data_IF_944063685393
#
_entry.id   IF_944063685393
#
_cell.length_a   1.000
_cell.length_b   1.000
_cell.length_c   1.000
_cell.angle_alpha   90.00
_cell.angle_beta   90.00
_cell.angle_gamma   90.00
#
_symmetry.space_group_name_H-M   'P 1'
#
loop_
_entity.id
_entity.type
_entity.pdbx_description
1 polymer ?
#
# COMPACT_ATOMS: atom_id res chain seq x y z
N UNK A 1 36.72 32.04 -35.56
CA UNK A 1 35.85 31.72 -34.70
C UNK A 1 35.65 30.50 -35.49
N UNK A 2 36.84 29.13 -34.51
CA UNK A 2 36.64 28.25 -34.43
C UNK A 2 36.05 27.18 -33.76
N UNK A 3 35.72 26.22 -34.83
CA UNK A 3 34.79 25.25 -34.31
C UNK A 3 35.15 24.23 -33.60
N UNK A 4 34.69 24.35 -32.39
CA UNK A 4 35.49 23.34 -31.30
C UNK A 4 34.94 21.43 -32.31
N UNK A 5 36.01 20.45 -31.99
CA UNK A 5 35.51 19.17 -32.24
C UNK A 5 35.20 18.66 -31.14
N UNK A 6 33.69 17.64 -31.33
CA UNK A 6 33.34 16.85 -30.41
C UNK A 6 33.78 15.39 -30.08
N UNK A 7 34.48 15.22 -29.29
CA UNK A 7 34.94 14.25 -28.99
C UNK A 7 34.01 13.20 -28.11
N UNK A 8 34.21 11.52 -28.69
CA UNK A 8 32.89 10.44 -28.23
C UNK A 8 33.78 10.09 -26.93
N UNK A 9 32.36 9.82 -26.39
CA UNK A 9 32.32 9.13 -24.83
C UNK A 9 32.71 7.99 -25.08
N UNK A 10 33.95 7.24 -24.41
CA UNK A 10 34.39 5.74 -24.33
C UNK A 10 33.00 5.10 -23.24
N UNK A 11 32.70 3.84 -23.51
CA UNK A 11 32.21 2.82 -22.80
C UNK A 11 32.90 2.47 -21.81
N UNK A 12 32.66 1.95 -20.80
CA UNK A 12 33.30 1.46 -20.28
C UNK A 12 32.67 -0.06 -20.07
N UNK A 13 33.16 -0.96 -19.98
CA UNK A 13 32.77 -2.06 -20.56
C UNK A 13 32.88 -2.70 -18.56
N UNK A 14 31.51 -3.25 -18.03
CA UNK A 14 31.55 -3.70 -16.62
C UNK A 14 31.81 -5.10 -16.69
N UNK A 15 32.66 -6.24 -16.43
CA UNK A 15 32.35 -7.44 -16.88
C UNK A 15 32.61 -7.60 -15.04
N UNK A 16 32.30 -8.21 -14.13
CA UNK A 16 32.89 -8.68 -13.00
C UNK A 16 32.15 -10.12 -12.46
N UNK A 17 31.75 -10.84 -12.76
CA UNK A 17 31.72 -11.96 -12.56
C UNK A 17 32.09 -12.52 -10.49
N UNK A 18 31.25 -12.54 -9.80
CA UNK A 18 31.56 -13.88 -8.66
C UNK A 18 30.15 -14.45 -8.34
N UNK A 19 31.09 -15.98 -8.10
CA UNK A 19 30.30 -17.08 -8.17
C UNK A 19 29.49 -16.81 -5.98
N UNK A 20 28.74 -17.28 -5.92
CA UNK A 20 27.95 -17.90 -4.57
C UNK A 20 28.93 -18.92 -4.10
N UNK A 21 29.76 -18.49 -2.67
CA UNK A 21 30.19 -19.60 -1.68
C UNK A 21 28.81 -20.28 -1.28
N UNK A 22 28.51 -21.42 -1.59
CA UNK A 22 27.95 -22.60 -0.67
C UNK A 22 28.44 -22.86 0.49
N UNK A 23 27.59 -22.76 2.08
CA UNK A 23 28.23 -23.46 2.77
C UNK A 23 27.49 -24.83 3.30
N UNK A 24 27.95 -25.52 3.02
CA UNK A 24 27.10 -26.93 3.71
C UNK A 24 27.54 -26.84 5.60
N UNK A 25 26.12 -27.10 5.90
CA UNK A 25 25.63 -27.50 7.00
C UNK A 25 26.12 -28.48 7.43
N UNK A 26 26.94 -29.62 8.06
CA UNK A 26 27.40 -30.68 8.32
C UNK A 26 26.29 -31.24 9.89
N UNK A 27 25.47 -31.33 9.99
CA UNK A 27 24.25 -31.93 11.12
C UNK A 27 25.12 -33.39 11.64
N UNK A 28 25.97 -32.85 13.02
CA UNK A 28 26.89 -34.32 13.54
C UNK A 28 25.35 -34.66 14.78
N UNK A 29 24.98 -36.10 14.39
CA UNK A 29 23.97 -35.98 15.35
C UNK A 29 25.16 -37.28 16.24
N UNK A 30 24.12 -36.76 17.62
CA UNK A 30 25.07 -37.26 19.02
C UNK A 30 24.38 -37.95 19.45
N UNK A 31 24.53 -39.31 19.69
CA UNK A 31 23.73 -40.28 20.49
C UNK A 31 24.13 -40.26 22.08
N UNK A 32 23.19 -40.69 22.71
CA UNK A 32 23.62 -41.58 23.85
C UNK A 32 23.69 -40.52 25.62
N UNK A 33 23.00 -41.00 25.93
CA UNK A 33 23.10 -40.90 27.84
C UNK A 33 21.37 -40.95 28.47
N UNK A 34 21.31 -42.53 29.15
CA UNK A 34 20.62 -42.99 29.71
C UNK A 34 21.09 -42.13 31.05
N UNK A 35 19.75 -41.44 31.89
CA UNK A 35 19.87 -41.53 32.90
C UNK A 35 18.16 -41.72 33.66
N UNK A 36 18.05 -42.86 34.84
CA UNK A 36 16.37 -43.30 34.95
C UNK A 36 16.33 -41.90 36.37
N UNK A 37 15.76 -41.27 36.51
CA UNK A 37 15.53 -40.34 37.82
C UNK A 37 14.07 -39.72 38.17
N UNK A 38 13.14 -40.35 38.60
CA UNK A 38 11.98 -40.37 38.98
C UNK A 38 12.11 -38.61 40.09
N UNK A 39 10.83 -38.01 39.70
CA UNK A 39 9.97 -37.59 40.52
C UNK A 39 8.96 -36.38 39.64
N UNK A 40 7.97 -37.05 39.81
CA UNK A 40 6.26 -36.65 39.42
C UNK A 40 6.23 -35.00 39.81
N UNK A 41 6.55 -34.23 39.08
CA UNK A 41 5.83 -33.07 39.07
C UNK A 41 4.47 -33.13 38.45
N UNK A 42 3.83 -32.59 38.89
CA UNK A 42 2.47 -32.30 38.41
C UNK A 42 2.26 -31.69 37.28
N UNK A 43 2.84 -31.70 36.40
CA UNK A 43 2.79 -30.52 34.47
C UNK A 43 1.02 -30.52 34.56
N UNK A 44 0.90 -29.14 35.41
CA UNK A 44 -0.36 -28.72 35.55
C UNK A 44 -0.40 -28.13 33.47
N UNK A 45 -1.14 -28.86 32.80
CA UNK A 45 -1.15 -28.65 31.67
C UNK A 45 -1.11 -27.33 31.30
N UNK A 46 -0.43 -26.64 31.10
CA UNK A 46 -0.12 -24.58 30.44
C UNK A 46 -1.83 -24.90 29.55
N UNK A 47 -2.40 -23.94 29.78
CA UNK A 47 -3.95 -23.26 29.53
C UNK A 47 -3.15 -23.23 27.88
N UNK A 48 -3.24 -24.77 27.31
CA UNK A 48 -3.02 -24.71 25.45
C UNK A 48 -4.30 -24.32 24.81
N UNK A 49 -4.30 -22.94 24.88
CA UNK A 49 -5.72 -22.32 24.69
C UNK A 49 -5.96 -22.81 23.09
N UNK A 50 -6.86 -23.84 23.06
CA UNK A 50 -7.08 -24.46 21.82
C UNK A 50 -7.97 -23.55 20.43
N UNK A 51 -6.96 -23.15 20.09
CA UNK A 51 -7.54 -21.87 18.46
C UNK A 51 -7.98 -23.07 17.81
N UNK A 52 -9.36 -22.87 17.57
CA UNK A 52 -9.93 -23.56 16.25
C UNK A 52 -10.20 -23.08 15.64
N UNK A 53 -10.59 -23.68 13.85
CA UNK A 53 -10.98 -23.18 13.00
C UNK A 53 -12.16 -22.37 12.81
N UNK A 54 -12.10 -21.49 12.45
CA UNK A 54 -13.06 -20.39 12.52
C UNK A 54 -14.70 -20.78 11.66
N UNK A 55 -14.24 -21.57 11.00
CA UNK A 55 -15.15 -22.34 10.18
C UNK A 55 -15.85 -23.55 11.28
N UNK A 56 -17.33 -23.27 11.49
CA UNK A 56 -18.21 -24.06 12.51
C UNK A 56 -18.02 -25.52 11.93
N UNK A 57 -18.36 -26.64 12.77
CA UNK A 57 -17.63 -27.96 12.58
C UNK A 57 -16.76 -28.54 11.56
N UNK A 58 -15.72 -27.74 11.58
CA UNK A 58 -14.39 -28.37 11.21
C UNK A 58 -13.94 -28.82 12.49
N UNK A 59 -13.57 -29.96 12.64
CA UNK A 59 -12.98 -31.05 13.81
C UNK A 59 -11.42 -30.22 13.91
N UNK A 60 -10.49 -30.01 12.97
CA UNK A 60 -9.33 -29.44 13.02
C UNK A 60 -8.96 -28.96 14.15
N UNK A 61 -8.48 -29.21 15.23
CA UNK A 61 -7.72 -28.20 16.05
C UNK A 61 -6.81 -28.24 15.61
N UNK A 62 -5.80 -26.97 15.95
CA UNK A 62 -4.62 -26.77 15.40
C UNK A 62 -3.56 -27.84 15.88
N UNK A 63 -2.94 -28.70 15.43
CA UNK A 63 -1.50 -29.56 15.90
C UNK A 63 -0.42 -28.38 15.42
N UNK A 64 -0.55 -27.42 14.14
CA UNK A 64 0.03 -26.44 13.47
C UNK A 64 -0.57 -25.34 13.01
N UNK A 65 0.37 -24.48 12.99
CA UNK A 65 0.04 -22.91 12.80
C UNK A 65 -1.08 -22.96 12.12
N UNK A 66 -2.26 -22.29 12.04
CA UNK A 66 -3.65 -21.97 11.62
C UNK A 66 -2.95 -20.26 10.58
N UNK A 67 -3.71 -19.95 9.84
CA UNK A 67 -3.42 -18.70 9.20
C UNK A 67 -4.36 -17.74 9.53
N UNK A 68 -4.53 -16.52 9.46
CA UNK A 68 -5.60 -14.90 10.19
C UNK A 68 -6.13 -14.79 9.00
N UNK A 69 -7.26 -14.35 8.62
CA UNK A 69 -8.00 -13.90 7.51
C UNK A 69 -7.10 -13.06 7.18
N UNK A 70 -6.79 -12.59 6.25
CA UNK A 70 -5.82 -11.46 5.41
C UNK A 70 -6.33 -10.25 5.49
N UNK A 71 -7.40 -10.27 5.99
CA UNK A 71 -8.90 -8.89 5.57
C UNK A 71 -8.52 -8.09 7.23
N UNK A 72 -9.32 -9.25 7.98
CA UNK A 72 -9.49 -8.67 9.15
C UNK A 72 -8.27 -9.08 11.06
N UNK A 73 -7.81 -9.98 10.19
CA UNK A 73 -7.05 -10.98 10.70
C UNK A 73 -7.19 -11.48 12.44
N UNK A 74 -8.39 -11.29 12.82
CA UNK A 74 -9.08 -11.86 14.00
C UNK A 74 -9.75 -13.47 13.91
N UNK A 75 -9.74 -14.14 12.14
CA UNK A 75 -10.51 -15.45 12.27
C UNK A 75 -9.77 -16.02 12.05
N UNK A 76 -9.28 -17.30 12.15
CA UNK A 76 -7.97 -18.60 11.70
C UNK A 76 -8.60 -19.93 11.28
N UNK A 77 -8.16 -19.54 10.59
CA UNK A 77 -8.30 -20.94 9.51
C UNK A 77 -7.38 -22.39 9.31
N UNK A 78 -7.82 -23.65 9.57
CA UNK A 78 -6.90 -24.43 8.83
C UNK A 78 -6.35 -24.63 7.67
N UNK A 79 -6.83 -24.22 6.72
CA UNK A 79 -6.63 -24.69 5.61
C UNK A 79 -7.91 -23.24 4.81
N UNK A 80 -6.77 -23.14 3.39
CA UNK A 80 -7.77 -21.98 2.55
C UNK A 80 -8.87 -22.29 2.42
N UNK A 81 -9.18 -23.82 2.57
CA UNK A 81 -10.62 -24.76 1.81
C UNK A 81 -11.42 -24.30 2.78
N UNK A 82 -11.23 -24.39 4.33
CA UNK A 82 -11.97 -23.65 5.32
C UNK A 82 -12.30 -22.55 5.30
N UNK A 83 -11.49 -21.16 4.93
CA UNK A 83 -12.06 -20.27 4.68
C UNK A 83 -12.91 -20.02 3.55
N UNK A 84 -12.52 -20.38 2.69
CA UNK A 84 -13.27 -20.27 1.70
C UNK A 84 -14.59 -20.76 1.60
N UNK A 85 -14.99 -22.12 2.67
CA UNK A 85 -16.25 -22.57 2.58
C UNK A 85 -16.79 -21.78 3.75
N UNK A 86 -16.24 -21.09 4.48
CA UNK A 86 -16.32 -19.76 5.75
C UNK A 86 -16.98 -18.63 5.01
N UNK A 87 -16.36 -18.50 4.05
CA UNK A 87 -16.16 -16.98 3.25
C UNK A 87 -17.48 -16.34 3.48
N UNK A 88 -18.61 -16.75 2.73
CA UNK A 88 -20.01 -16.65 2.72
C UNK A 88 -20.43 -15.94 3.61
N UNK A 89 -20.22 -17.00 4.70
CA UNK A 89 -20.65 -16.37 5.96
C UNK A 89 -19.89 -15.35 6.69
N UNK A 90 -18.31 -15.63 6.50
CA UNK A 90 -17.37 -14.25 7.45
C UNK A 90 -17.53 -13.26 6.80
N UNK A 91 -17.59 -12.56 5.51
CA UNK A 91 -17.74 -11.49 4.75
C UNK A 91 -18.26 -10.45 5.56
N UNK A 92 -19.50 -11.12 5.78
CA UNK A 92 -20.47 -10.04 6.27
C UNK A 92 -19.90 -9.50 7.95
N UNK A 93 -19.24 -10.54 8.58
CA UNK A 93 -18.99 -9.88 9.75
C UNK A 93 -17.41 -9.86 9.88
N UNK A 94 -16.55 -9.69 8.74
CA UNK A 94 -15.19 -9.17 8.31
C UNK A 94 -14.72 -8.10 8.65
N UNK A 95 -14.53 -7.49 9.63
CA UNK A 95 -13.65 -6.19 9.96
C UNK A 95 -12.56 -5.83 9.35
N UNK A 96 -12.68 -5.97 7.87
CA UNK A 96 -11.99 -5.65 6.83
C UNK A 96 -10.51 -4.08 7.60
N UNK A 97 -9.18 -4.69 7.90
CA UNK A 97 -8.27 -3.98 8.42
C UNK A 97 -8.12 -2.84 7.64
N UNK A 98 -7.56 -1.70 7.74
CA UNK A 98 -7.11 -0.87 6.45
C UNK A 98 -5.60 -1.12 6.00
N UNK A 99 -5.86 -0.36 4.68
CA UNK A 99 -4.41 -0.65 4.17
C UNK A 99 -3.28 0.78 4.59
N UNK A 100 -2.44 0.82 5.04
CA UNK A 100 -1.09 1.73 5.01
C UNK A 100 -0.38 1.71 3.87
N UNK A 101 -0.60 2.70 3.40
CA UNK A 101 -0.19 2.98 1.77
C UNK A 101 0.49 4.24 2.02
N UNK A 102 1.55 4.12 1.53
CA UNK A 102 3.39 4.93 1.04
C UNK A 102 2.69 5.74 -0.27
N UNK A 103 2.70 6.74 0.04
CA UNK A 103 2.19 7.58 -1.40
C UNK A 103 3.46 8.72 -1.87
N UNK A 104 4.16 7.90 -2.93
CA UNK A 104 5.86 8.83 -3.03
C UNK A 104 5.34 9.53 -4.65
N UNK A 105 6.14 10.75 -4.99
CA UNK A 105 6.25 11.34 -6.07
C UNK A 105 6.96 10.17 -7.28
N UNK A 106 6.51 10.19 -8.62
CA UNK A 106 7.46 9.15 -9.22
C UNK A 106 9.12 9.67 -9.48
N UNK A 107 8.99 10.80 -10.40
CA UNK A 107 10.35 11.28 -10.68
C UNK A 107 11.19 11.24 -9.86
N UNK A 108 11.48 10.93 -8.36
CA UNK A 108 12.01 11.33 -7.66
C UNK A 108 12.67 10.37 -6.67
N UNK A 109 12.37 8.54 -7.00
CA UNK A 109 12.54 7.58 -6.32
C UNK A 109 14.32 7.41 -6.14
N UNK A 110 15.07 8.30 -7.02
CA UNK A 110 16.53 8.16 -7.11
C UNK A 110 17.05 9.22 -6.18
N UNK A 111 16.47 10.16 -5.69
CA UNK A 111 17.07 11.06 -4.86
C UNK A 111 16.06 11.09 -3.47
N UNK A 112 16.58 10.20 -2.17
CA UNK A 112 16.56 9.65 -1.19
C UNK A 112 15.88 10.55 -0.07
N UNK A 113 15.16 11.71 -0.10
CA UNK A 113 15.04 13.02 0.73
C UNK A 113 13.14 13.46 -0.06
N UNK A 114 12.52 12.92 -0.97
CA UNK A 114 11.41 13.91 -1.20
C UNK A 114 10.10 13.08 -0.16
N UNK A 115 9.30 14.03 0.52
CA UNK A 115 8.79 13.30 1.55
C UNK A 115 7.06 13.22 0.51
N UNK A 116 7.21 11.87 0.31
CA UNK A 116 5.95 11.07 0.46
C UNK A 116 4.67 10.82 1.23
N UNK A 117 3.64 11.18 1.75
CA UNK A 117 2.52 10.77 2.76
C UNK A 117 2.35 9.04 2.92
N UNK A 118 2.48 9.36 4.16
CA UNK A 118 1.69 7.79 4.48
C UNK A 118 0.49 7.57 4.61
N UNK A 119 -0.51 7.05 4.11
CA UNK A 119 -2.09 7.12 4.31
C UNK A 119 -2.82 5.73 5.11
N UNK A 120 -3.50 5.62 5.78
CA UNK A 120 -4.34 4.51 6.29
C UNK A 120 -5.88 5.05 5.82
N UNK A 121 -5.80 3.64 4.54
CA UNK A 121 -7.27 3.67 3.52
C UNK A 121 -8.01 2.49 3.91
N UNK A 122 -9.42 3.04 4.45
CA UNK A 122 -10.30 1.85 4.50
C UNK A 122 -10.27 0.83 3.26
N UNK A 123 -9.89 -0.46 3.23
CA UNK A 123 -9.78 -1.29 2.71
C UNK A 123 -11.13 -1.29 1.71
N UNK A 124 -12.37 -1.37 2.44
CA UNK A 124 -13.46 -1.08 1.22
C UNK A 124 -13.68 -0.24 0.28
N UNK A 125 -12.80 1.05 0.68
CA UNK A 125 -12.99 2.43 -0.35
C UNK A 125 -12.68 2.31 -1.45
N UNK A 126 -13.78 2.78 -2.03
CA UNK A 126 -13.22 2.54 -3.71
C UNK A 126 -12.04 3.74 -4.00
N UNK A 127 -11.87 3.21 -4.88
CA UNK A 127 -10.67 4.15 -6.11
C UNK A 127 -11.52 5.62 -6.30
N UNK A 128 -12.50 5.82 -6.03
CA UNK A 128 -12.57 7.56 -5.94
C UNK A 128 -13.00 8.11 -4.67
N UNK A 129 -13.24 6.62 -3.70
CA UNK A 129 -13.02 7.52 -2.19
C UNK A 129 -12.04 7.50 -2.07
N UNK A 130 -10.54 6.95 -2.73
CA UNK A 130 -9.08 7.01 -2.39
C UNK A 130 -8.67 8.44 -3.37
N UNK A 131 -9.43 8.36 -4.51
CA UNK A 131 -8.92 10.05 -5.44
C UNK A 131 -9.31 11.38 -4.60
N UNK A 132 -10.79 11.04 -4.10
CA UNK A 132 -11.35 11.94 -3.05
C UNK A 132 -9.83 12.14 -2.26
N UNK A 133 -9.73 11.28 -1.41
CA UNK A 133 -8.51 11.13 -0.37
C UNK A 133 -7.52 11.98 -0.63
N UNK A 134 -6.93 11.57 -1.68
CA UNK A 134 -5.38 12.54 -2.21
C UNK A 134 -6.00 13.67 -2.95
N UNK A 135 -6.79 13.96 -3.25
CA UNK A 135 -7.22 15.32 -3.79
C UNK A 135 -7.18 16.37 -2.89
N UNK A 136 -7.69 15.77 -1.17
CA UNK A 136 -7.79 16.54 -0.20
C UNK A 136 -6.27 16.58 0.52
N UNK A 137 -5.13 15.81 0.21
CA UNK A 137 -4.05 15.49 0.70
C UNK A 137 -2.86 15.68 0.22
N UNK A 138 -2.86 16.05 -1.31
CA UNK A 138 -1.81 15.91 -2.21
C UNK A 138 -2.30 17.62 -2.94
N UNK A 139 -1.13 18.60 -3.70
CA UNK A 139 -1.09 19.84 -4.34
C UNK A 139 -1.90 19.53 -5.28
N UNK A 140 -2.99 18.19 -5.77
CA UNK A 140 -3.56 18.22 -7.42
C UNK A 140 -4.63 17.54 -6.98
N UNK A 141 -5.59 19.64 -6.91
CA UNK A 141 -6.80 19.53 -6.92
C UNK A 141 -7.87 19.52 -8.46
N UNK A 142 -7.44 17.71 -9.25
CA UNK A 142 -8.05 18.69 -10.49
C UNK A 142 -8.70 17.08 -10.92
N UNK A 143 -9.41 16.90 -11.63
CA UNK A 143 -11.32 16.03 -12.01
C UNK A 143 -10.21 14.81 -13.17
N UNK A 144 -9.62 15.13 -13.72
CA UNK A 144 -8.71 14.34 -14.50
C UNK A 144 -7.20 13.67 -13.72
N UNK A 145 -8.22 12.10 -13.62
CA UNK A 145 -6.98 11.17 -13.23
C UNK A 145 -7.03 10.00 -13.03
N UNK A 146 -6.16 9.14 -13.12
CA UNK A 146 -6.17 7.74 -13.43
C UNK A 146 -4.97 6.77 -12.36
N UNK A 147 -5.57 5.93 -12.35
CA UNK A 147 -4.91 4.81 -11.54
C UNK A 147 -4.36 3.43 -12.35
N UNK A 148 -3.11 3.21 -12.35
CA UNK A 148 -2.63 2.16 -13.60
C UNK A 148 -1.66 1.35 -12.45
N UNK A 149 -2.43 0.06 -12.62
CA UNK A 149 -2.33 -1.17 -11.36
C UNK A 149 -1.25 -2.00 -12.30
N UNK A 150 -0.42 -2.32 -11.37
CA UNK A 150 1.03 -3.61 -11.84
C UNK A 150 1.37 -4.36 -10.82
N UNK A 151 1.28 -5.45 -11.23
CA UNK A 151 2.28 -6.60 -10.55
C UNK A 151 3.24 -6.23 -10.07
N UNK A 152 3.91 -6.57 -8.50
CA UNK A 152 5.17 -5.50 -8.07
C UNK A 152 6.25 -7.01 -8.98
N UNK A 153 5.64 -8.32 -8.94
CA UNK A 153 6.68 -9.31 -9.38
C UNK A 153 6.78 -9.19 -11.07
N UNK A 154 6.24 -8.22 -11.57
CA UNK A 154 6.65 -7.93 -12.90
C UNK A 154 7.60 -6.65 -13.34
N UNK A 155 7.75 -6.00 -11.85
CA UNK A 155 8.93 -4.28 -11.91
C UNK A 155 10.02 -4.29 -11.70
N UNK A 156 11.00 -5.87 -11.98
CA UNK A 156 12.28 -6.10 -11.62
C UNK A 156 12.89 -5.45 -12.44
N UNK A 157 12.83 -4.15 -13.23
CA UNK A 157 13.29 -3.57 -14.30
C UNK A 157 13.16 -2.03 -14.48
N UNK A 158 13.65 -0.87 -15.33
CA UNK A 158 13.64 0.07 -14.96
C UNK A 158 11.84 0.60 -15.54
N UNK A 159 11.37 1.83 -15.16
CA UNK A 159 10.22 2.28 -15.10
C UNK A 159 9.52 2.36 -16.81
N UNK A 160 10.60 2.80 -17.75
CA UNK A 160 10.58 2.77 -19.46
C UNK A 160 10.09 1.41 -19.99
N UNK A 161 10.28 0.03 -19.20
CA UNK A 161 10.07 -0.66 -19.26
C UNK A 161 8.79 -1.64 -18.60
N UNK A 162 8.42 -1.18 -18.23
CA UNK A 162 6.97 -1.07 -17.24
C UNK A 162 6.11 -2.29 -18.68
N UNK A 163 5.60 -3.39 -18.03
CA UNK A 163 5.22 -4.43 -18.37
C UNK A 163 3.77 -3.80 -18.58
N UNK A 164 2.88 -4.31 -19.49
CA UNK A 164 1.14 -3.98 -20.02
C UNK A 164 0.67 -3.63 -18.77
N UNK A 165 0.00 -2.95 -18.18
CA UNK A 165 -0.29 -3.15 -16.81
C UNK A 165 -1.90 -4.15 -16.90
N UNK A 166 -2.41 -4.48 -15.30
CA UNK A 166 -3.06 -5.37 -14.90
C UNK A 166 -4.52 -4.75 -15.51
N UNK A 167 -4.54 -3.43 -14.70
CA UNK A 167 -5.87 -2.92 -14.40
C UNK A 167 -5.67 -1.52 -14.72
N UNK A 168 -6.39 -0.72 -15.34
CA UNK A 168 -6.49 1.05 -15.63
C UNK A 168 -7.87 1.40 -14.89
N UNK A 169 -8.00 1.68 -13.85
CA UNK A 169 -8.80 3.10 -12.79
C UNK A 169 -9.17 4.30 -13.53
N UNK A 170 -10.29 4.64 -13.59
CA UNK A 170 -10.54 6.26 -14.03
C UNK A 170 -11.77 6.68 -13.36
N UNK A 171 -12.39 8.09 -13.19
CA UNK A 171 -13.08 8.63 -12.86
C UNK A 171 -14.07 8.66 -13.56
N UNK A 172 -13.62 9.38 -15.20
CA UNK A 172 -14.33 9.59 -16.67
C UNK A 172 -13.79 8.75 -17.43
N UNK A 173 -15.16 8.29 -18.04
CA UNK A 173 -14.91 7.67 -19.52
C UNK A 173 -14.46 8.22 -20.48
N UNK A 174 -13.20 8.39 -20.65
CA UNK A 174 -12.31 8.73 -21.16
C UNK A 174 -12.03 8.13 -22.45
N UNK A 175 -12.40 8.62 -23.97
CA UNK A 175 -12.40 7.87 -24.90
C UNK A 175 -10.56 7.16 -25.36
N UNK A 176 -10.33 5.87 -24.88
CA UNK A 176 -9.10 5.54 -24.78
C UNK A 176 -9.37 4.39 -26.03
N UNK A 177 -8.51 4.12 -26.32
CA UNK A 177 -7.91 3.24 -27.15
C UNK A 177 -8.39 1.54 -26.97
N UNK A 178 -9.15 0.77 -27.75
CA UNK A 178 -9.90 -0.26 -27.93
C UNK A 178 -9.01 -1.61 -26.78
N UNK A 179 -7.25 -1.30 -26.15
CA UNK A 179 -6.70 -2.28 -25.75
C UNK A 179 -6.50 -2.77 -24.60
N UNK A 180 -7.46 -1.78 -23.56
CA UNK A 180 -7.30 -1.62 -22.18
C UNK A 180 -8.29 -2.06 -21.61
N UNK A 181 -8.35 -2.66 -20.70
CA UNK A 181 -9.38 -3.61 -19.34
C UNK A 181 -10.07 -1.39 -18.75
N UNK A 182 -10.44 -0.91 -19.01
CA UNK A 182 -10.70 0.17 -18.33
C UNK A 182 -11.78 0.20 -16.97
N UNK A 183 -11.72 0.30 -16.07
CA UNK A 183 -12.80 0.14 -14.81
C UNK A 183 -13.02 1.41 -14.46
N UNK A 184 -14.31 1.08 -13.76
CA UNK A 184 -14.45 2.57 -13.30
C UNK A 184 -14.49 2.62 -11.25
N UNK A 185 -13.92 4.14 -11.77
CA UNK A 185 -13.42 4.05 -9.69
C UNK A 185 -14.04 3.83 -8.94
N UNK A 186 -15.46 4.16 -9.18
CA UNK A 186 -16.60 3.38 -8.29
C UNK A 186 -17.13 2.72 -7.82
N UNK A 187 -16.61 1.77 -8.46
CA UNK A 187 -16.90 0.18 -8.70
C UNK A 187 -16.45 -0.94 -7.89
N UNK A 188 -14.82 -0.19 -8.23
CA UNK A 188 -13.16 -1.44 -7.74
C UNK A 188 -13.01 -0.89 -6.30
N UNK A 189 -12.82 -1.25 -5.18
CA UNK A 189 -12.29 -0.66 -4.08
C UNK A 189 -10.00 -1.51 -3.71
N UNK A 190 -10.24 -1.00 -2.85
CA UNK A 190 -8.69 -0.91 -2.46
C UNK A 190 -8.22 -2.80 -2.94
N UNK A 191 -9.69 -3.33 -1.86
CA UNK A 191 -9.21 -4.76 -1.49
C UNK A 191 -9.28 -5.45 -2.77
N UNK A 192 -10.27 -5.03 -3.99
CA UNK A 192 -10.14 -5.73 -5.17
C UNK A 192 -8.92 -5.81 -6.00
N UNK A 193 -7.83 -5.07 -5.64
CA UNK A 193 -6.96 -4.77 -5.84
C UNK A 193 -5.63 -5.52 -5.22
N UNK A 194 -5.44 -5.39 -3.82
CA UNK A 194 -4.57 -5.86 -3.17
C UNK A 194 -5.07 -6.94 -2.74
N UNK A 195 -6.08 -7.42 -2.83
CA UNK A 195 -6.34 -8.71 -1.93
C UNK A 195 -7.45 -9.50 -3.33
N UNK A 196 -6.69 -10.83 -3.83
CA UNK A 196 -7.14 -11.76 -4.46
C UNK A 196 -7.93 -12.79 -2.73
N UNK A 197 -8.94 -12.61 -3.08
CA UNK A 197 -9.86 -13.20 -2.10
C UNK A 197 -9.02 -14.48 -1.33
N UNK A 198 -9.20 -14.81 -0.09
CA UNK A 198 -8.94 -14.07 1.13
C UNK A 198 -7.34 -14.74 1.32
N UNK A 199 -6.77 -15.39 0.11
CA UNK A 199 -5.45 -15.78 1.40
C UNK A 199 -3.63 -14.80 0.69
N UNK A 200 -4.65 -15.10 -0.57
CA UNK A 200 -2.86 -13.84 -1.33
C UNK A 200 -3.08 -12.49 -1.02
N UNK A 201 -1.95 -11.61 -0.40
CA UNK A 201 -1.59 -10.72 -0.53
C UNK A 201 -1.10 -10.41 -1.98
N UNK A 202 -2.02 -9.62 -2.89
CA UNK A 202 -0.89 -9.14 -3.88
C UNK A 202 0.07 -8.07 -3.76
N UNK A 203 1.72 -8.38 -3.85
CA UNK A 203 2.14 -7.12 -4.14
C UNK A 203 1.76 -6.19 -5.24
N UNK A 204 0.82 -5.26 -5.18
CA UNK A 204 0.73 -4.46 -6.52
C UNK A 204 1.65 -3.26 -6.02
N UNK A 205 2.00 -2.67 -7.33
CA UNK A 205 2.10 -1.17 -6.96
C UNK A 205 0.77 0.02 -8.31
N UNK A 206 0.33 0.67 -7.55
CA UNK A 206 -0.79 1.88 -8.38
C UNK A 206 0.22 2.90 -8.59
N UNK A 207 0.54 3.13 -9.90
CA UNK A 207 0.97 4.52 -10.52
C UNK A 207 -0.49 5.12 -10.63
N UNK A 208 -0.46 6.47 -9.45
CA UNK A 208 -1.42 7.83 -9.87
C UNK A 208 -0.88 8.70 -10.61
N UNK A 209 -1.66 8.94 -11.69
CA UNK A 209 -1.51 10.10 -12.32
C UNK A 209 -2.66 11.12 -12.36
N UNK A 210 -2.38 12.02 -12.16
CA UNK A 210 -2.99 12.82 -12.64
C UNK A 210 -2.38 14.31 -13.38
N UNK A 211 -3.49 15.19 -13.90
CA UNK A 211 -3.12 16.19 -14.87
C UNK A 211 -3.52 17.44 -14.16
N UNK A 212 -2.93 18.33 -14.16
CA UNK A 212 -3.59 19.73 -14.00
C UNK A 212 -3.25 20.66 -15.86
N UNK A 213 -4.48 20.67 -15.97
CA UNK A 213 -4.89 21.65 -17.45
C UNK A 213 -4.21 22.66 -17.86
N UNK A 214 -4.11 23.27 -16.72
CA UNK A 214 -3.34 24.75 -16.82
C UNK A 214 -1.95 24.57 -17.38
N UNK A 215 -0.84 23.98 -16.84
CA UNK A 215 0.24 23.33 -16.43
C UNK A 215 0.78 22.65 -18.00
N UNK A 216 -0.29 22.18 -18.32
CA UNK A 216 -0.25 21.02 -19.41
C UNK A 216 1.06 19.91 -18.75
N UNK A 217 1.31 19.90 -17.29
CA UNK A 217 2.21 19.01 -16.81
C UNK A 217 1.41 18.00 -16.01
N UNK A 218 1.83 16.63 -16.26
CA UNK A 218 1.31 15.15 -15.23
C UNK A 218 1.85 15.34 -14.07
N UNK A 219 1.19 15.16 -12.97
CA UNK A 219 1.66 14.65 -11.83
C UNK A 219 1.69 12.90 -11.40
N UNK A 220 2.91 12.58 -11.26
CA UNK A 220 2.94 11.03 -11.32
C UNK A 220 3.15 10.78 -9.79
N UNK A 221 2.73 9.97 -9.13
CA UNK A 221 2.70 9.68 -7.87
C UNK A 221 2.60 7.83 -7.50
N UNK A 222 3.71 7.42 -7.14
CA UNK A 222 3.71 5.36 -7.04
C UNK A 222 2.76 5.19 -5.68
N UNK A 223 1.92 4.48 -5.42
CA UNK A 223 1.37 4.00 -4.01
C UNK A 223 1.41 2.50 -3.75
N UNK A 224 1.98 2.34 -2.72
CA UNK A 224 2.70 0.90 -2.00
C UNK A 224 2.08 0.80 -1.18
N UNK A 225 1.48 -0.67 -0.80
CA UNK A 225 0.63 -0.89 0.71
C UNK A 225 1.86 -1.73 1.34
N UNK A 226 2.31 -0.98 2.65
CA UNK A 226 2.93 -1.15 3.34
C UNK A 226 2.87 -2.35 4.28
N UNK A 227 1.58 -1.93 5.03
CA UNK A 227 0.90 -2.95 6.29
C UNK A 227 -0.41 -2.49 6.57
N UNK A 228 -0.81 -3.60 7.61
CA UNK A 228 -2.44 -3.57 7.61
C UNK A 228 -2.39 -2.47 9.15
N UNK A 229 -3.55 -1.39 9.24
CA UNK A 229 -3.90 -1.06 10.55
C UNK A 229 -5.21 -1.27 10.99
N UNK A 230 -5.81 -1.04 12.11
CA UNK A 230 -6.98 -0.90 12.63
C UNK A 230 -8.04 -0.36 11.92
N UNK A 231 -9.09 -0.61 12.05
CA UNK A 231 -10.19 0.04 10.96
C UNK A 231 -10.62 1.42 11.95
N UNK A 232 -10.39 2.88 10.70
CA UNK A 232 -10.73 3.98 10.96
C UNK A 232 -11.14 4.78 9.78
N UNK A 233 -11.45 5.80 9.86
CA UNK A 233 -11.55 6.16 8.56
C UNK A 233 -10.46 6.54 7.72
N UNK A 234 -10.18 7.39 6.33
CA UNK A 234 -9.57 8.04 5.83
C UNK A 234 -8.81 8.80 7.09
N UNK A 235 -6.95 8.56 6.71
CA UNK A 235 -6.05 9.21 8.33
C UNK A 235 -4.67 9.48 7.29
N UNK A 236 -4.24 10.22 7.39
CA UNK A 236 -3.25 10.84 6.65
C UNK A 236 -2.03 10.74 7.91
N UNK A 237 -1.27 9.94 7.73
CA UNK A 237 0.47 9.73 8.89
C UNK A 237 1.18 10.37 7.83
N UNK A 238 1.66 11.66 7.80
CA UNK A 238 2.54 12.32 7.51
C UNK A 238 3.91 11.86 7.45
N UNK A 239 4.98 11.44 6.60
CA UNK A 239 6.43 11.54 6.81
C UNK A 239 7.15 12.05 6.04
N UNK A 240 7.78 13.29 7.19
CA UNK A 240 8.12 14.67 6.61
C UNK A 240 7.33 16.10 6.65
N UNK A 241 7.67 16.44 6.76
CA UNK A 241 6.96 18.10 6.88
C UNK A 241 5.91 18.80 5.61
N UNK A 242 6.06 17.82 4.58
CA UNK A 242 5.60 18.81 3.43
C UNK A 242 5.15 19.44 3.15
N UNK A 243 4.12 20.12 3.68
CA UNK A 243 2.46 20.70 3.52
C UNK A 243 2.75 22.73 2.92
N UNK A 244 4.15 22.76 3.51
CA UNK A 244 4.10 24.56 3.96
C UNK A 244 5.45 25.36 2.74
N UNK A 245 4.93 24.10 1.50
CA UNK A 245 6.33 24.60 0.24
C UNK A 245 4.93 25.64 -0.60
N UNK A 246 3.85 25.14 -1.17
CA UNK A 246 2.97 25.78 -1.80
C UNK A 246 2.49 27.19 -1.35
N UNK A 247 2.59 27.71 -0.21
CA UNK A 247 2.23 28.65 0.13
C UNK A 247 3.66 29.73 0.69
N UNK A 248 4.77 29.32 0.85
CA UNK A 248 6.21 29.89 0.81
C UNK A 248 6.95 30.06 -0.90
N UNK A 249 5.88 30.21 -1.63
CA UNK A 249 6.24 30.88 -2.90
C UNK A 249 7.26 30.45 -4.02
N UNK A 250 6.53 30.23 -4.89
CA UNK A 250 7.49 29.65 -6.53
C UNK A 250 8.80 28.77 -6.23
N UNK A 251 8.42 27.35 -6.17
CA UNK A 251 9.83 26.48 -6.50
C UNK A 251 10.95 26.60 -6.48
N UNK A 252 11.74 28.22 -6.40
CA UNK A 252 13.39 28.02 -5.55
C UNK A 252 13.34 27.87 -4.22
N UNK A 253 12.38 27.79 -3.19
CA UNK A 253 12.58 27.35 -2.21
C UNK A 253 12.41 25.94 -1.61
N UNK A 254 12.50 25.69 -2.73
CA UNK A 254 12.50 23.80 -2.29
C UNK A 254 14.06 23.64 -2.14
N UNK A 255 14.88 23.62 -3.32
CA UNK A 255 16.09 23.49 -3.50
C UNK A 255 16.70 23.92 -2.35
N UNK A 256 16.73 25.10 -1.70
CA UNK A 256 17.25 26.03 -0.33
C UNK A 256 16.98 24.75 0.43
N UNK A 257 15.75 24.74 0.57
CA UNK A 257 15.36 23.60 2.37
C UNK A 257 15.75 22.27 1.43
N UNK A 258 15.89 21.46 0.98
CA UNK A 258 16.73 20.17 0.39
C UNK A 258 18.19 20.31 1.00
N UNK A 259 18.56 21.57 0.48
CA UNK A 259 20.17 21.50 0.73
C UNK A 259 20.31 21.83 2.07
N UNK A 260 19.50 22.63 3.12
CA UNK A 260 19.31 22.78 4.03
C UNK A 260 19.43 21.38 5.05
N UNK A 261 18.68 19.95 4.59
CA UNK A 261 18.90 18.69 5.24
C UNK A 261 19.85 18.26 4.79
N UNK A 262 20.28 18.31 3.73
CA UNK A 262 21.70 17.45 3.33
C UNK A 262 23.13 18.11 3.32
N UNK A 263 23.27 19.04 4.31
CA UNK A 263 23.56 19.72 4.64
C UNK A 263 24.74 19.09 6.03
N UNK A 264 25.58 18.38 5.78
CA UNK A 264 26.58 18.06 7.06
C UNK A 264 26.53 18.98 8.04
N UNK A 265 27.15 20.17 8.15
CA UNK A 265 27.36 21.51 8.44
C UNK A 265 26.05 22.06 8.01
N UNK A 266 24.80 23.12 9.11
CA UNK A 266 23.57 23.87 8.49
C UNK A 266 24.14 25.01 9.05
N UNK A 267 24.06 26.16 7.85
CA UNK A 267 24.13 27.35 7.84
C UNK A 267 23.31 27.81 8.93
N UNK A 268 23.58 29.14 9.52
CA UNK A 268 22.28 29.65 10.41
C UNK A 268 21.17 30.34 9.53
N UNK A 269 21.15 30.36 8.72
CA UNK A 269 19.79 30.66 7.23
C UNK A 269 19.15 29.18 7.12
N UNK A 270 20.09 28.46 6.87
CA UNK A 270 19.52 26.76 6.41
C UNK A 270 18.82 26.74 7.96
N UNK A 271 19.30 26.41 9.27
CA UNK A 271 18.82 26.14 10.67
C UNK A 271 17.11 27.20 11.09
N UNK A 272 17.92 28.78 10.89
CA UNK A 272 16.27 28.97 10.47
C UNK A 272 15.07 28.66 9.74
N UNK A 273 15.55 28.08 8.51
CA UNK A 273 14.67 27.89 7.63
C UNK A 273 14.50 26.53 7.75
N UNK A 274 14.94 25.53 8.56
CA UNK A 274 14.18 23.81 9.12
C UNK A 274 13.84 24.56 10.40
N UNK A 275 14.21 25.10 11.47
CA UNK A 275 13.34 25.68 12.24
C UNK A 275 12.16 25.90 12.01
N UNK A 276 11.64 27.11 11.25
CA UNK A 276 10.57 27.37 11.11
C UNK A 276 9.95 26.66 10.39
N UNK A 277 10.39 25.80 9.22
CA UNK A 277 9.57 24.61 8.71
C UNK A 277 9.13 23.35 9.46
N UNK A 278 9.74 23.11 10.51
CA UNK A 278 9.52 22.41 11.94
C UNK A 278 9.03 22.65 12.76
N UNK A 279 8.74 24.20 12.94
CA UNK A 279 7.84 24.86 13.85
C UNK A 279 6.37 25.29 13.50
N UNK A 280 6.17 24.87 12.37
CA UNK A 280 4.76 25.65 11.66
C UNK A 280 3.69 24.85 12.16
N UNK A 281 3.06 25.49 13.48
CA UNK A 281 1.76 24.40 14.17
C UNK A 281 0.46 25.28 12.78
N UNK A 282 0.42 25.84 11.65
CA UNK A 282 -0.33 25.66 10.54
C UNK A 282 -0.36 24.23 10.23
N UNK A 283 1.36 23.37 10.05
CA UNK A 283 1.05 21.95 9.55
C UNK A 283 0.45 20.91 10.38
N UNK A 284 0.24 21.63 11.77
CA UNK A 284 -0.80 20.87 12.42
C UNK A 284 -2.19 20.69 12.33
N UNK A 285 -2.70 22.23 12.30
CA UNK A 285 -3.78 22.70 12.00
C UNK A 285 -4.40 22.49 10.49
N UNK A 286 -4.07 22.26 9.60
CA UNK A 286 -3.76 22.12 8.17
C UNK A 286 -3.65 20.33 8.23
N UNK A 287 -3.22 19.86 9.23
CA UNK A 287 -3.28 18.05 8.98
C UNK A 287 -4.36 17.48 9.85
N UNK A 288 -4.98 18.18 11.01
CA UNK A 288 -6.00 18.32 12.02
C UNK A 288 -7.32 18.08 10.76
N UNK A 289 -7.49 19.57 9.99
CA UNK A 289 -8.24 20.01 9.23
C UNK A 289 -8.71 19.10 8.00
N UNK A 290 -7.29 18.61 7.38
CA UNK A 290 -7.08 17.31 6.52
C UNK A 290 -8.08 16.56 7.13
N UNK A 291 -7.39 15.65 8.11
CA UNK A 291 -7.96 14.62 8.72
C UNK A 291 -9.53 14.65 8.89
N UNK A 292 -10.12 15.82 9.53
CA UNK A 292 -11.16 15.84 9.86
C UNK A 292 -12.13 15.91 8.47
N UNK A 293 -11.33 16.55 7.46
CA UNK A 293 -12.28 16.55 5.74
C UNK A 293 -12.29 14.84 5.21
N UNK A 294 -11.14 14.29 5.59
CA UNK A 294 -10.83 12.70 5.07
C UNK A 294 -11.99 12.27 6.08
N UNK A 295 -12.21 12.15 7.52
CA UNK A 295 -13.29 11.41 7.93
C UNK A 295 -14.35 12.00 7.87
N UNK A 296 -14.72 12.84 6.67
CA UNK A 296 -16.60 13.38 6.56
C UNK A 296 -16.14 12.28 5.02
N UNK A 297 -14.73 12.17 4.06
CA UNK A 297 -15.19 10.69 3.07
C UNK A 297 -15.78 9.59 3.71
N UNK A 298 -17.02 9.58 3.38
CA UNK A 298 -18.20 8.13 3.24
C UNK A 298 -17.48 7.50 2.22
N UNK A 299 -16.94 6.44 3.46
CA UNK A 299 -16.47 5.39 2.47
C UNK A 299 -18.35 4.51 2.65
N UNK A 300 -18.75 4.02 0.55
CA UNK A 300 -19.63 3.98 0.67
C UNK A 300 -19.36 2.26 1.16
N UNK A 301 -19.83 2.13 2.39
CA UNK A 301 -20.50 1.25 3.18
C UNK A 301 -21.31 0.68 1.61
N UNK A 302 -20.90 -0.20 1.02
CA UNK A 302 -21.74 -1.08 0.43
C UNK A 302 -22.79 -1.36 1.24
N UNK A 303 -24.13 -1.17 0.97
CA UNK A 303 -25.41 -2.04 2.03
C UNK A 303 -24.69 -3.47 1.91
N UNK A 304 -24.72 -3.91 2.86
CA UNK A 304 -25.20 -5.43 3.20
C UNK A 304 -26.06 -6.28 2.48
N UNK A 305 -25.99 -6.79 1.38
CA UNK A 305 -26.70 -7.27 0.32
C UNK A 305 -28.08 -7.82 1.63
N UNK A 306 -29.08 -7.08 1.67
CA UNK A 306 -30.18 -7.64 2.25
C UNK A 306 -30.65 -8.79 1.06
N UNK A 307 -30.48 -9.43 1.20
CA UNK A 307 -30.74 -10.92 -0.13
C UNK A 307 -32.45 -10.19 -0.52
N UNK A 308 -32.59 -10.04 -1.71
CA UNK A 308 -33.85 -9.64 -2.25
C UNK A 308 -34.03 -11.13 -2.63
N UNK A 309 -34.78 -11.93 -1.85
CA UNK A 309 -35.31 -12.99 -2.65
C UNK A 309 -36.23 -13.01 -3.43
N UNK A 310 -35.90 -12.91 -4.82
CA UNK A 310 -36.70 -13.09 -5.76
C UNK A 310 -37.19 -14.41 -6.30
N UNK A 311 -38.53 -14.57 -5.23
CA UNK A 311 -39.40 -15.70 -5.63
C UNK A 311 -39.72 -15.45 -7.65
N UNK A 312 -38.99 -15.97 -7.79
CA UNK A 312 -39.59 -16.53 -9.59
C UNK A 312 -40.42 -17.46 -9.01
N UNK A 313 -41.91 -17.40 -8.92
CA UNK A 313 -42.93 -18.76 -9.59
C UNK A 313 -42.93 -18.71 -10.45
N UNK A 314 -42.71 -20.36 -10.95
CA UNK A 314 -42.83 -20.74 -12.08
C UNK A 314 -44.36 -20.70 -12.64
N UNK A 315 -44.72 -20.04 -13.25
CA UNK A 315 -45.63 -20.64 -14.19
C UNK A 315 -45.34 -20.53 -15.83
N UNK A 316 -45.59 -22.23 -16.01
CA UNK A 316 -45.60 -22.79 -17.37
C UNK A 316 -47.03 -22.84 -17.38
N UNK A 317 -46.97 -22.99 -19.20
CA UNK A 317 -48.43 -23.50 -19.38
C UNK A 317 -48.19 -25.14 -20.23
#
# INVERSE_FOLDING_TARGET
MDLAEDEPYTAMDWNAASAPAEREMQHQSNSGGMTDGVMGEDILDEDVSEKRCGRSGCLNRFKKDGFNCKECQSQIYCSDICAEKHWPDHKFNCECLNYVLSIDMDLQRYHNNWPGCIMSCPARATFEDFYQALSLSLPCLRPIYRFVIFDRSQMNGPISRYPRPEKIITGLKLNFNPGSIIEDSRRISLIDIFCKHPYEQGKKIIHYICRDPRIQQDWQYIVLSMERAPVSPFLIMWRGASRCIEDYGKGQNLVTLRLAYEASEQTKEQRELLSWYESIEHSKASREGINQALSIIRTSTRPSNTHYSHNEAEDFP
#
